data_IF_869718313947
#
_entry.id   IF_869718313947
#
_cell.length_a   1.000
_cell.length_b   1.000
_cell.length_c   1.000
_cell.angle_alpha   90.00
_cell.angle_beta   90.00
_cell.angle_gamma   90.00
#
_symmetry.space_group_name_H-M   'P 1'
#
loop_
_entity.id
_entity.type
_entity.pdbx_description
1 polymer ?
#
# COMPACT_ATOMS: atom_id res chain seq x y z
N UNK A 1 -15.27 -9.42 9.11
CA UNK A 1 -14.44 -10.24 9.74
C UNK A 1 -13.19 -9.91 9.60
N UNK A 2 -12.68 -9.47 10.61
CA UNK A 2 -11.30 -9.00 10.83
C UNK A 2 -10.43 -10.58 10.59
N UNK A 3 -9.99 -11.36 9.02
CA UNK A 3 -8.61 -12.09 9.40
C UNK A 3 -7.34 -11.03 9.51
N UNK A 4 -6.96 -11.24 10.75
CA UNK A 4 -5.42 -11.16 11.00
C UNK A 4 -4.83 -11.95 10.18
N UNK A 5 -4.30 -11.33 8.67
CA UNK A 5 -3.37 -11.66 7.73
C UNK A 5 -1.49 -11.80 8.71
N UNK A 6 -1.10 -13.13 8.62
CA UNK A 6 0.19 -12.99 8.36
C UNK A 6 0.80 -12.78 7.43
N UNK A 7 2.31 -12.74 8.23
CA UNK A 7 3.07 -12.71 6.87
C UNK A 7 3.77 -11.18 6.22
N UNK A 8 4.36 -10.61 6.82
CA UNK A 8 5.44 -9.60 5.77
C UNK A 8 6.77 -10.08 6.68
N UNK A 9 8.05 -10.56 6.26
CA UNK A 9 9.49 -10.30 6.74
C UNK A 9 9.53 -9.26 6.39
N UNK A 10 10.02 -8.59 7.69
CA UNK A 10 10.93 -7.41 7.89
C UNK A 10 11.82 -7.75 8.47
N UNK A 11 12.90 -7.41 7.06
CA UNK A 11 14.60 -7.40 7.90
C UNK A 11 14.94 -6.90 8.96
N UNK A 12 15.40 -7.88 9.38
CA UNK A 12 16.36 -7.53 11.01
C UNK A 12 17.28 -6.41 11.21
N UNK A 13 17.13 -6.05 10.67
CA UNK A 13 18.14 -4.70 10.19
C UNK A 13 17.95 -3.28 10.58
N UNK A 14 16.60 -2.74 11.39
CA UNK A 14 16.28 -1.89 11.47
C UNK A 14 15.69 -1.89 13.15
N UNK A 15 16.44 -2.74 14.09
CA UNK A 15 15.85 -2.37 15.46
C UNK A 15 16.85 -1.37 16.04
N UNK A 16 15.98 0.21 15.77
CA UNK A 16 17.12 1.09 16.94
C UNK A 16 16.60 0.71 18.27
N UNK A 17 17.71 0.32 19.21
CA UNK A 17 17.76 0.53 20.44
C UNK A 17 17.09 1.66 21.01
N UNK A 18 15.88 1.59 21.17
CA UNK A 18 15.39 2.96 22.21
C UNK A 18 15.67 2.95 23.31
N UNK A 19 17.28 3.25 23.61
CA UNK A 19 17.80 3.47 25.02
C UNK A 19 16.71 4.28 26.18
N UNK A 20 16.16 3.62 26.65
CA UNK A 20 15.40 4.71 27.96
C UNK A 20 16.07 4.55 28.88
N UNK A 21 17.02 6.10 29.19
CA UNK A 21 17.58 5.95 30.56
C UNK A 21 17.10 5.78 31.97
N UNK A 22 17.74 4.91 32.82
CA UNK A 22 16.88 4.11 33.54
C UNK A 22 16.32 4.91 34.68
N UNK A 23 16.50 6.54 34.93
CA UNK A 23 16.20 7.63 35.96
C UNK A 23 14.68 8.25 35.19
N UNK A 24 13.87 7.37 34.44
CA UNK A 24 12.82 8.11 34.43
C UNK A 24 11.37 7.27 35.00
N UNK A 25 11.86 5.79 36.25
CA UNK A 25 10.89 5.21 36.64
C UNK A 25 10.86 5.41 37.87
N UNK A 26 10.26 6.83 38.56
CA UNK A 26 9.69 7.32 39.83
C UNK A 26 7.93 7.28 39.71
N UNK A 27 7.73 7.46 38.41
CA UNK A 27 5.86 7.52 38.70
C UNK A 27 5.28 5.37 38.23
N UNK A 28 4.16 5.18 38.74
CA UNK A 28 3.84 3.88 38.12
C UNK A 28 3.61 4.38 36.65
N UNK A 29 4.42 3.75 35.80
CA UNK A 29 4.23 3.43 34.34
C UNK A 29 2.76 3.66 33.97
N UNK A 30 2.40 4.65 33.19
CA UNK A 30 0.96 4.15 33.01
C UNK A 30 0.78 3.89 31.75
N UNK A 31 -0.28 2.20 32.46
CA UNK A 31 -0.67 1.21 30.84
C UNK A 31 -0.77 1.83 30.07
N UNK A 32 -0.03 0.83 29.39
CA UNK A 32 0.24 1.05 27.80
C UNK A 32 -1.05 0.93 27.38
N UNK A 33 -2.04 0.70 28.11
CA UNK A 33 -3.56 1.00 27.45
C UNK A 33 -4.45 2.36 27.40
N UNK A 34 -3.40 3.42 27.90
CA UNK A 34 -3.81 4.53 28.87
C UNK A 34 -4.37 4.88 27.19
N UNK A 35 -5.05 5.70 27.40
CA UNK A 35 -5.79 6.12 25.92
C UNK A 35 -4.99 7.70 25.43
N UNK A 36 -4.28 7.50 24.58
CA UNK A 36 -3.99 8.87 23.60
C UNK A 36 -5.07 9.34 22.38
N UNK A 37 -5.58 10.23 23.33
CA UNK A 37 -6.63 11.09 22.19
C UNK A 37 -6.13 11.23 20.71
N UNK A 38 -4.67 11.71 20.36
CA UNK A 38 -4.02 11.34 19.15
C UNK A 38 -3.69 9.93 18.04
N UNK A 39 -4.25 8.80 18.70
CA UNK A 39 -3.90 7.55 18.19
C UNK A 39 -5.74 6.94 17.99
N UNK A 40 -6.40 7.16 18.58
CA UNK A 40 -7.78 6.94 18.10
C UNK A 40 -8.91 8.23 18.49
N UNK A 41 -9.91 8.00 17.36
CA UNK A 41 -10.91 8.91 16.99
C UNK A 41 -12.21 8.52 17.06
N UNK A 42 -13.17 8.38 17.78
CA UNK A 42 -14.41 8.09 17.63
C UNK A 42 -15.41 9.06 16.85
N UNK A 43 -15.73 8.66 15.45
CA UNK A 43 -16.73 9.77 15.04
C UNK A 43 -18.42 9.17 14.82
N UNK A 44 -18.39 7.92 15.81
CA UNK A 44 -19.40 7.22 15.41
C UNK A 44 -20.27 7.42 16.92
N UNK A 45 -21.75 7.50 16.79
CA UNK A 45 -22.78 7.64 17.56
C UNK A 45 -23.06 7.72 19.04
N UNK A 46 -21.87 6.11 18.87
CA UNK A 46 -21.95 5.07 20.02
C UNK A 46 -20.46 5.06 21.03
N UNK A 47 -20.70 5.18 22.18
CA UNK A 47 -19.95 4.93 23.29
C UNK A 47 -18.83 3.88 23.13
N UNK A 48 -18.10 4.08 23.25
CA UNK A 48 -16.96 3.18 23.04
C UNK A 48 -16.23 3.02 24.55
N UNK A 49 -16.48 1.70 24.93
CA UNK A 49 -15.46 1.20 26.22
C UNK A 49 -13.96 2.08 25.98
N UNK A 50 -13.42 2.40 27.26
CA UNK A 50 -12.02 2.51 27.44
C UNK A 50 -10.73 1.94 26.64
N UNK A 51 -11.18 0.40 27.54
CA UNK A 51 -10.15 -1.03 27.29
C UNK A 51 -10.40 -0.80 25.73
N UNK A 52 -11.57 -0.61 24.80
CA UNK A 52 -11.76 -0.94 23.77
C UNK A 52 -11.00 -0.62 23.14
N UNK A 53 -10.89 1.32 22.69
CA UNK A 53 -10.42 2.45 22.50
C UNK A 53 -8.75 2.12 23.17
N UNK A 54 -8.23 2.00 24.22
CA UNK A 54 -6.84 1.31 24.50
C UNK A 54 -6.48 0.41 23.59
N UNK A 55 -7.33 -0.79 23.38
CA UNK A 55 -6.69 -1.58 22.50
C UNK A 55 -6.05 -1.35 20.81
N UNK A 56 -7.39 -0.71 20.84
CA UNK A 56 -7.53 -0.63 19.14
C UNK A 56 -6.56 0.64 19.02
N UNK A 57 -6.01 1.89 19.74
CA UNK A 57 -5.12 2.73 19.58
C UNK A 57 -3.61 2.39 19.29
N UNK A 58 -3.62 1.09 19.35
CA UNK A 58 -2.24 0.25 19.17
C UNK A 58 -1.85 0.10 17.37
N UNK A 59 -3.18 0.25 16.86
CA UNK A 59 -3.27 -0.13 15.70
C UNK A 59 -3.04 -1.31 14.67
N UNK A 60 -3.57 -1.79 13.49
CA UNK A 60 -3.26 -3.09 13.25
C UNK A 60 -2.28 -3.87 12.74
N UNK A 61 -1.00 -2.92 13.07
CA UNK A 61 0.48 -4.00 13.35
C UNK A 61 0.59 -3.91 14.65
N UNK A 62 -0.28 -3.74 15.15
CA UNK A 62 0.18 -4.43 16.28
C UNK A 62 0.19 -5.90 17.04
N UNK A 63 0.71 -6.85 17.60
CA UNK A 63 0.93 -8.14 17.43
C UNK A 63 -0.01 -8.29 18.98
N UNK A 64 -1.09 -9.02 19.07
CA UNK A 64 -1.63 -9.76 20.61
C UNK A 64 -0.64 -10.51 21.05
N UNK A 65 -0.73 -10.80 22.70
CA UNK A 65 0.08 -12.03 23.15
C UNK A 65 -0.64 -13.26 22.78
N UNK A 66 0.02 -13.92 22.27
CA UNK A 66 -0.49 -15.65 21.93
C UNK A 66 -0.51 -16.68 22.53
N UNK A 67 -1.29 -17.23 23.04
CA UNK A 67 -1.63 -18.00 24.53
C UNK A 67 -1.96 -19.73 23.80
N UNK A 68 -1.73 -19.70 22.37
CA UNK A 68 -2.04 -21.10 22.16
C UNK A 68 -0.31 -21.71 21.64
N UNK A 69 0.20 -22.31 22.26
CA UNK A 69 1.44 -23.03 21.85
C UNK A 69 1.52 -23.83 20.50
N UNK A 70 0.30 -24.39 20.28
CA UNK A 70 -0.22 -25.32 18.98
C UNK A 70 0.00 -24.37 17.80
N UNK A 71 -0.55 -23.19 18.00
CA UNK A 71 -0.34 -22.28 16.97
C UNK A 71 1.08 -21.45 16.47
N UNK A 72 1.74 -21.36 17.45
CA UNK A 72 3.33 -20.28 16.93
C UNK A 72 4.05 -21.85 16.86
N UNK A 73 3.85 -22.45 17.17
CA UNK A 73 4.78 -24.03 16.58
C UNK A 73 4.24 -24.47 14.81
N UNK A 74 3.28 -24.12 14.98
CA UNK A 74 2.51 -24.59 13.69
C UNK A 74 2.93 -23.20 12.81
N UNK A 75 3.12 -22.25 13.31
CA UNK A 75 3.44 -21.22 12.39
C UNK A 75 5.25 -20.95 12.10
N UNK A 76 5.80 -21.77 13.65
CA UNK A 76 7.12 -21.62 13.45
C UNK A 76 7.09 -22.99 12.03
N UNK A 77 6.54 -23.90 12.07
CA UNK A 77 6.67 -24.85 11.10
C UNK A 77 6.87 -24.28 9.64
N UNK A 78 5.82 -23.74 9.62
CA UNK A 78 5.52 -22.71 8.49
C UNK A 78 6.48 -22.24 7.58
N UNK A 79 7.26 -21.22 8.92
CA UNK A 79 8.20 -20.12 8.59
C UNK A 79 9.32 -20.78 7.64
N UNK A 80 10.11 -22.26 8.78
CA UNK A 80 10.93 -23.00 8.24
C UNK A 80 10.30 -23.34 7.18
N UNK A 81 9.81 -23.94 7.21
CA UNK A 81 9.48 -24.49 5.61
C UNK A 81 9.21 -23.72 4.04
N UNK A 82 8.68 -22.50 4.36
CA UNK A 82 8.99 -21.39 3.56
C UNK A 82 10.20 -21.04 3.15
N UNK A 83 11.12 -20.77 3.90
CA UNK A 83 12.19 -20.57 3.61
C UNK A 83 13.19 -21.33 3.19
N UNK A 84 12.90 -22.46 3.86
CA UNK A 84 13.64 -23.89 2.79
C UNK A 84 13.29 -24.17 1.87
N UNK A 85 12.39 -23.99 0.94
CA UNK A 85 11.55 -24.91 -0.30
C UNK A 85 12.60 -24.39 -1.27
N UNK A 86 13.43 -23.25 -1.31
CA UNK A 86 14.70 -23.48 -2.58
C UNK A 86 15.66 -23.99 -2.42
N UNK A 87 16.38 -23.89 -1.14
CA UNK A 87 17.42 -25.15 -0.45
C UNK A 87 17.47 -26.37 -1.26
N UNK A 88 18.65 -27.30 -1.20
CA UNK A 88 19.06 -28.41 -1.60
C UNK A 88 18.40 -29.18 -0.47
N UNK A 89 18.21 -30.93 -0.96
CA UNK A 89 17.35 -31.67 -0.07
C UNK A 89 18.62 -31.95 0.91
N UNK A 90 19.41 -32.14 0.98
CA UNK A 90 20.36 -32.36 2.07
C UNK A 90 20.08 -31.32 2.75
N UNK A 91 20.42 -29.74 2.62
CA UNK A 91 20.39 -28.87 3.22
C UNK A 91 18.71 -28.58 4.06
N UNK A 92 18.13 -29.29 3.32
CA UNK A 92 16.68 -28.83 3.98
C UNK A 92 15.90 -30.06 4.81
N UNK A 93 17.20 -31.09 4.85
CA UNK A 93 16.65 -32.00 5.93
C UNK A 93 18.11 -32.42 7.30
N UNK A 94 18.92 -31.17 6.84
CA UNK A 94 19.58 -30.76 8.29
C UNK A 94 18.98 -29.31 9.02
N UNK A 95 18.44 -28.43 8.51
CA UNK A 95 17.87 -27.46 8.80
C UNK A 95 15.83 -28.33 9.71
N UNK A 96 16.01 -29.03 9.17
CA UNK A 96 14.52 -29.96 10.09
C UNK A 96 15.38 -30.21 11.00
N UNK A 97 15.89 -31.26 11.04
CA UNK A 97 16.39 -32.03 11.88
C UNK A 97 17.20 -30.59 13.39
N UNK A 98 17.60 -29.90 13.10
CA UNK A 98 17.62 -28.87 13.88
C UNK A 98 16.86 -28.11 14.47
N UNK A 99 15.58 -28.27 13.58
CA UNK A 99 14.22 -27.67 14.27
C UNK A 99 13.36 -28.50 14.81
N UNK A 100 13.68 -29.43 15.19
CA UNK A 100 13.20 -30.19 16.19
C UNK A 100 12.78 -30.32 17.59
N UNK A 101 14.25 -30.29 18.36
CA UNK A 101 14.54 -29.65 19.31
C UNK A 101 13.41 -27.97 19.97
N UNK A 102 14.10 -27.27 18.75
CA UNK A 102 13.19 -26.36 18.91
C UNK A 102 11.27 -26.32 19.16
N UNK A 103 10.55 -27.07 18.15
CA UNK A 103 9.41 -27.46 18.17
C UNK A 103 9.01 -28.18 19.07
N UNK A 104 9.83 -28.90 19.90
CA UNK A 104 9.54 -29.80 21.42
C UNK A 104 9.79 -29.09 22.20
N UNK A 105 10.40 -27.76 22.56
CA UNK A 105 10.50 -27.03 24.00
C UNK A 105 9.23 -25.75 23.47
N UNK A 106 8.73 -25.56 22.09
CA UNK A 106 8.13 -24.90 22.05
C UNK A 106 6.48 -25.22 22.31
N UNK A 107 6.44 -26.91 22.10
CA UNK A 107 4.74 -27.15 22.13
C UNK A 107 5.27 -28.16 23.93
N UNK A 108 5.64 -27.62 24.54
CA UNK A 108 6.24 -27.78 25.84
C UNK A 108 6.34 -26.46 26.88
N UNK A 109 6.10 -25.57 26.43
CA UNK A 109 6.51 -24.30 27.00
C UNK A 109 5.03 -23.94 27.42
N UNK A 110 5.57 -23.50 28.54
CA UNK A 110 4.06 -23.00 29.29
C UNK A 110 4.10 -21.20 29.56
N UNK A 111 3.27 -20.74 29.00
CA UNK A 111 3.01 -18.99 29.17
C UNK A 111 3.01 -18.46 30.55
N UNK A 112 3.90 -18.07 31.09
CA UNK A 112 3.66 -16.95 32.31
C UNK A 112 3.66 -15.62 31.40
N UNK A 113 1.74 -14.78 31.56
CA UNK A 113 1.63 -13.97 31.27
C UNK A 113 2.21 -12.62 31.88
N UNK A 114 2.78 -11.60 31.77
CA UNK A 114 3.02 -10.38 32.71
C UNK A 114 1.44 -9.78 32.59
N UNK A 115 1.55 -8.89 33.75
CA UNK A 115 0.22 -7.89 34.10
C UNK A 115 -0.16 -7.38 33.26
N UNK A 116 0.88 -6.87 32.33
CA UNK A 116 0.01 -6.08 30.76
C UNK A 116 -0.37 -6.95 29.81
N UNK A 117 0.50 -8.45 29.44
CA UNK A 117 0.04 -9.53 28.76
C UNK A 117 -1.25 -9.54 28.97
N UNK A 118 -2.35 -9.49 30.64
CA UNK A 118 -3.53 -10.33 30.74
C UNK A 118 -4.31 -8.88 30.62
N UNK A 119 -3.80 -7.60 31.20
CA UNK A 119 -4.69 -6.53 30.90
C UNK A 119 -4.73 -6.75 28.87
N UNK A 120 -3.73 -6.54 28.19
CA UNK A 120 -4.13 -6.82 26.51
C UNK A 120 -5.15 -7.60 26.08
N UNK A 121 -5.13 -9.19 27.07
CA UNK A 121 -5.58 -10.19 26.32
C UNK A 121 -7.40 -10.07 26.91
N UNK A 122 -7.32 -9.32 28.49
CA UNK A 122 -8.74 -8.45 28.51
C UNK A 122 -9.44 -8.00 27.54
N UNK A 123 -8.26 -7.13 27.37
CA UNK A 123 -9.19 -5.45 26.78
C UNK A 123 -9.22 -6.27 24.66
N UNK A 124 -8.38 -7.46 24.70
CA UNK A 124 -8.91 -7.99 23.21
C UNK A 124 -10.04 -8.89 23.53
N UNK A 125 -10.45 -9.48 24.17
CA UNK A 125 -12.28 -10.05 24.31
C UNK A 125 -13.09 -9.05 24.60
N UNK A 126 -12.64 -8.06 25.43
CA UNK A 126 -13.65 -6.87 25.04
C UNK A 126 -13.70 -6.28 24.04
N UNK A 127 -12.82 -5.96 23.32
CA UNK A 127 -13.14 -5.54 21.85
C UNK A 127 -13.65 -6.18 21.35
N UNK A 128 -13.63 -7.76 21.10
CA UNK A 128 -14.38 -8.39 20.39
C UNK A 128 -15.98 -9.11 20.73
N UNK A 129 -16.00 -8.80 21.83
CA UNK A 129 -17.44 -8.41 22.26
C UNK A 129 -18.34 -7.45 21.89
N UNK A 130 -17.16 -6.35 22.05
CA UNK A 130 -17.90 -5.29 21.70
C UNK A 130 -18.35 -4.96 20.09
N UNK A 131 -17.23 -5.45 19.22
CA UNK A 131 -17.15 -5.05 17.60
C UNK A 131 -18.64 -6.37 17.21
N UNK A 132 -18.86 -7.84 17.78
CA UNK A 132 -19.90 -7.90 17.58
C UNK A 132 -21.14 -7.54 18.37
N UNK A 133 -21.32 -7.28 19.32
CA UNK A 133 -22.78 -6.47 19.94
C UNK A 133 -23.24 -5.45 19.43
N UNK A 134 -22.05 -4.56 18.54
CA UNK A 134 -22.79 -3.26 17.57
C UNK A 134 -21.76 -3.16 16.13
N UNK A 135 -22.46 -3.91 15.45
CA UNK A 135 -22.31 -4.88 14.04
C UNK A 135 -22.63 -2.85 13.05
N UNK A 136 -23.03 -2.05 13.67
CA UNK A 136 -23.35 -0.79 13.14
C UNK A 136 -22.57 -0.26 13.71
N UNK A 137 -21.21 -0.25 13.52
CA UNK A 137 -19.45 0.51 14.30
C UNK A 137 -18.61 -0.02 12.73
N UNK A 138 -18.19 0.34 12.08
CA UNK A 138 -17.01 0.36 11.92
C UNK A 138 -16.12 0.91 12.32
N UNK A 139 -14.72 -0.24 12.15
CA UNK A 139 -12.95 0.64 13.23
C UNK A 139 -12.22 0.18 11.42
N UNK A 140 -11.74 1.53 11.26
CA UNK A 140 -10.81 1.28 10.19
C UNK A 140 -9.73 2.79 10.74
N UNK A 141 -8.47 2.61 9.58
CA UNK A 141 -7.42 3.58 10.03
C UNK A 141 -7.87 4.82 9.09
N UNK A 142 -7.55 6.18 9.55
CA UNK A 142 -7.10 7.15 8.84
C UNK A 142 -6.75 7.14 7.69
N UNK A 143 -6.66 7.98 6.99
CA UNK A 143 -5.80 8.71 5.62
C UNK A 143 -4.21 8.50 5.94
N UNK A 144 -4.40 9.88 6.85
CA UNK A 144 -2.79 9.71 6.59
C UNK A 144 -2.92 9.33 8.74
N UNK A 145 -1.45 8.81 9.19
CA UNK A 145 -1.26 8.84 10.30
C UNK A 145 -1.49 7.27 10.59
N UNK A 146 -1.03 6.43 11.69
CA UNK A 146 -1.55 5.39 12.53
C UNK A 146 -3.10 5.10 13.83
N UNK A 147 -4.21 6.18 13.15
CA UNK A 147 -4.96 6.69 13.83
C UNK A 147 -6.17 5.45 13.26
N UNK A 148 -6.24 4.80 14.40
CA UNK A 148 -7.73 3.78 14.69
C UNK A 148 -9.10 4.95 14.44
N UNK A 149 -10.11 5.04 13.67
CA UNK A 149 -11.52 5.83 13.60
C UNK A 149 -12.85 4.88 13.75
N UNK A 150 -12.92 5.00 14.72
CA UNK A 150 -14.60 4.37 14.57
C UNK A 150 -15.87 5.65 13.61
N UNK A 151 -16.25 4.93 13.03
CA UNK A 151 -17.23 5.26 12.18
C UNK A 151 -18.69 4.98 12.48
N UNK A 152 -19.93 4.92 12.30
CA UNK A 152 -21.30 4.48 12.23
C UNK A 152 -21.48 4.19 10.85
N UNK A 153 -22.00 3.06 10.15
CA UNK A 153 -21.90 1.42 9.24
C UNK A 153 -22.68 2.69 8.23
N UNK A 154 -23.83 3.28 8.71
CA UNK A 154 -25.18 4.22 7.84
C UNK A 154 -23.81 5.35 7.03
N UNK A 155 -23.13 5.91 8.19
CA UNK A 155 -22.66 7.19 6.98
C UNK A 155 -21.31 6.50 6.36
N UNK A 156 -20.52 5.85 6.64
CA UNK A 156 -19.31 5.06 5.69
C UNK A 156 -20.10 4.53 4.86
N UNK A 157 -21.34 3.92 4.84
CA UNK A 157 -21.90 3.35 3.18
C UNK A 157 -22.29 4.39 2.47
N UNK A 158 -23.05 5.62 3.41
CA UNK A 158 -23.35 6.90 2.25
C UNK A 158 -22.18 7.82 1.79
N UNK A 159 -20.82 7.54 2.29
CA UNK A 159 -19.87 8.74 1.79
C UNK A 159 -19.49 7.53 0.59
N UNK A 160 -19.08 6.34 0.88
CA UNK A 160 -18.89 5.51 0.05
C UNK A 160 -19.42 5.75 -1.37
N UNK A 161 -21.17 5.29 -1.33
CA UNK A 161 -21.42 5.48 -2.24
C UNK A 161 -21.82 6.65 -3.47
N UNK A 162 -21.56 7.87 -2.10
CA UNK A 162 -21.43 8.90 -2.81
C UNK A 162 -19.90 9.14 -4.16
N UNK A 163 -19.26 8.43 -3.37
CA UNK A 163 -17.74 8.53 -4.35
C UNK A 163 -18.23 7.50 -5.10
N UNK A 164 -18.49 6.61 -5.35
CA UNK A 164 -18.86 5.10 -6.32
C UNK A 164 -19.86 5.64 -7.57
N UNK A 165 -20.78 6.52 -6.85
CA UNK A 165 -21.77 7.20 -7.91
C UNK A 165 -21.37 8.41 -8.82
N UNK A 166 -20.00 8.69 -8.91
CA UNK A 166 -19.41 9.51 -10.06
C UNK A 166 -18.93 8.30 -10.76
N UNK A 167 -19.83 8.35 -12.26
CA UNK A 167 -20.02 8.21 -13.47
C UNK A 167 -18.78 8.58 -14.36
N UNK A 168 -18.51 9.76 -13.92
CA UNK A 168 -16.99 9.71 -14.69
C UNK A 168 -15.66 9.03 -14.08
N UNK A 169 -15.39 8.40 -13.08
CA UNK A 169 -14.44 7.50 -12.60
C UNK A 169 -15.13 6.42 -12.60
N UNK A 170 -16.11 6.08 -12.10
CA UNK A 170 -16.54 4.54 -12.01
C UNK A 170 -17.73 3.67 -12.35
N UNK A 171 -17.72 2.56 -13.32
CA UNK A 171 -19.06 2.27 -13.74
C UNK A 171 -18.99 1.09 -12.65
N UNK A 172 -20.86 0.89 -12.47
CA UNK A 172 -21.34 -0.74 -12.02
C UNK A 172 -21.34 -1.63 -13.50
N UNK A 173 -21.01 -2.66 -12.70
CA UNK A 173 -20.81 -4.05 -13.74
C UNK A 173 -21.61 -5.38 -13.25
N UNK A 174 -22.50 -5.96 -14.49
CA UNK A 174 -23.72 -6.64 -13.95
C UNK A 174 -23.32 -7.74 -13.76
N UNK A 175 -22.13 -8.42 -13.96
CA UNK A 175 -21.49 -9.77 -14.62
C UNK A 175 -20.04 -10.01 -13.60
N UNK A 176 -20.14 -10.65 -12.83
CA UNK A 176 -18.48 -10.87 -12.31
C UNK A 176 -17.38 -11.26 -13.23
N UNK A 177 -16.51 -10.08 -13.58
CA UNK A 177 -15.46 -10.68 -14.85
C UNK A 177 -14.25 -11.40 -14.10
N UNK A 178 -13.94 -11.73 -13.54
CA UNK A 178 -13.28 -12.74 -12.78
C UNK A 178 -12.95 -13.87 -14.06
N UNK A 179 -13.75 -15.08 -14.10
CA UNK A 179 -13.67 -15.75 -15.02
C UNK A 179 -13.04 -15.62 -16.56
N UNK A 180 -13.09 -13.91 -17.21
CA UNK A 180 -12.79 -13.97 -18.34
C UNK A 180 -11.51 -13.32 -17.98
N UNK A 181 -10.93 -12.37 -17.25
CA UNK A 181 -9.83 -11.90 -16.51
C UNK A 181 -9.55 -13.02 -16.42
N UNK A 182 -9.01 -13.87 -15.48
CA UNK A 182 -8.27 -14.88 -15.71
C UNK A 182 -7.84 -15.34 -16.71
N UNK A 183 -9.17 -16.05 -17.77
CA UNK A 183 -8.89 -16.47 -19.06
C UNK A 183 -7.85 -15.89 -19.74
N UNK A 184 -8.51 -14.24 -19.93
CA UNK A 184 -7.13 -13.17 -20.98
C UNK A 184 -6.09 -13.36 -20.49
N UNK A 185 -5.47 -13.60 -19.18
CA UNK A 185 -4.23 -13.80 -18.42
C UNK A 185 -3.78 -14.93 -19.15
N UNK A 186 -4.61 -15.95 -18.85
CA UNK A 186 -4.00 -17.47 -19.22
C UNK A 186 -3.60 -17.37 -20.82
N UNK A 187 -4.11 -16.89 -21.48
CA UNK A 187 -3.86 -16.99 -23.17
C UNK A 187 -2.93 -15.86 -23.56
N UNK A 188 -2.39 -14.87 -22.75
CA UNK A 188 -0.81 -14.19 -22.47
C UNK A 188 -0.18 -14.91 -22.23
N UNK A 189 0.04 -15.32 -21.22
CA UNK A 189 0.97 -16.17 -20.71
C UNK A 189 1.72 -17.57 -21.40
N UNK A 190 -0.29 -18.31 -21.70
CA UNK A 190 0.29 -18.94 -23.35
C UNK A 190 1.04 -18.89 -24.26
N UNK A 191 0.97 -17.54 -24.55
CA UNK A 191 1.63 -17.25 -25.76
C UNK A 191 3.58 -16.63 -25.05
N UNK A 192 3.22 -15.99 -24.27
CA UNK A 192 4.72 -15.90 -24.13
C UNK A 192 5.59 -16.96 -23.55
N UNK A 193 4.95 -18.17 -22.83
CA UNK A 193 5.80 -19.74 -22.34
C UNK A 193 5.88 -19.94 -24.15
N UNK A 194 5.25 -20.10 -24.78
CA UNK A 194 5.56 -21.03 -26.23
C UNK A 194 6.17 -19.97 -26.89
N UNK A 195 6.36 -19.09 -26.77
CA UNK A 195 7.84 -18.39 -27.39
C UNK A 195 8.80 -17.65 -26.67
N UNK A 196 8.99 -18.24 -25.02
CA UNK A 196 10.34 -19.03 -24.26
C UNK A 196 10.77 -17.33 -24.39
N UNK A 197 9.02 -15.98 -23.71
CA UNK A 197 9.61 -14.70 -23.56
C UNK A 197 9.75 -15.00 -21.68
N UNK A 198 9.11 -16.39 -20.91
CA UNK A 198 9.28 -16.52 -19.95
C UNK A 198 9.95 -17.51 -19.85
N UNK A 199 10.17 -17.49 -18.43
CA UNK A 199 10.89 -19.03 -18.14
C UNK A 199 10.06 -19.79 -16.96
N UNK A 200 9.72 -21.41 -17.11
CA UNK A 200 8.36 -22.41 -16.43
C UNK A 200 8.67 -21.08 -14.64
N UNK A 201 9.63 -21.04 -14.34
CA UNK A 201 9.65 -20.01 -12.95
C UNK A 201 8.87 -19.15 -13.07
N UNK A 202 8.74 -18.34 -13.98
CA UNK A 202 8.32 -16.97 -14.01
C UNK A 202 6.82 -17.41 -14.45
N UNK A 203 6.05 -18.40 -15.59
CA UNK A 203 5.08 -18.66 -15.67
C UNK A 203 4.37 -19.27 -15.11
N UNK A 204 4.74 -20.12 -14.14
CA UNK A 204 3.78 -20.35 -12.90
C UNK A 204 3.70 -19.82 -11.87
N UNK A 205 4.83 -19.07 -11.51
CA UNK A 205 4.11 -17.45 -9.94
C UNK A 205 3.11 -16.21 -11.26
N UNK A 206 3.68 -16.10 -12.15
CA UNK A 206 2.39 -15.03 -12.85
C UNK A 206 0.77 -15.92 -13.37
N UNK A 207 0.80 -17.50 -13.22
CA UNK A 207 -0.64 -18.06 -14.02
C UNK A 207 -1.48 -18.08 -12.79
N UNK A 208 -2.37 -16.85 -12.25
CA UNK A 208 -2.87 -17.18 -10.98
C UNK A 208 -4.45 -18.22 -11.71
N UNK A 209 -5.24 -18.69 -10.93
CA UNK A 209 -5.95 -20.02 -11.13
C UNK A 209 -7.54 -19.67 -10.54
N UNK A 210 -7.31 -18.78 -8.73
CA UNK A 210 -7.94 -18.87 -7.82
C UNK A 210 -8.23 -17.86 -7.43
N UNK A 211 -7.52 -16.59 -8.43
CA UNK A 211 -7.83 -14.99 -7.67
C UNK A 211 -9.86 -14.58 -7.54
N UNK A 212 -9.24 -13.47 -6.49
CA UNK A 212 -10.61 -12.80 -6.52
C UNK A 212 -10.41 -11.46 -6.77
N UNK A 213 -12.16 -10.59 -7.29
CA UNK A 213 -11.74 -9.43 -7.53
C UNK A 213 -11.08 -8.74 -6.21
N UNK A 214 -10.72 -7.53 -6.49
CA UNK A 214 -9.73 -6.56 -5.43
C UNK A 214 -11.36 -6.11 -4.78
N UNK A 215 -11.12 -5.86 -3.75
CA UNK A 215 -11.77 -4.72 -2.51
C UNK A 215 -11.94 -4.14 -2.29
N UNK A 216 -12.86 -2.75 -2.87
CA UNK A 216 -12.55 -1.46 -2.44
C UNK A 216 -12.63 -1.06 -1.10
N UNK A 217 -12.27 -0.32 0.30
CA UNK A 217 -12.76 0.20 1.27
C UNK A 217 -12.29 1.67 1.22
N UNK A 218 -12.73 2.44 2.26
CA UNK A 218 -13.10 3.88 2.24
C UNK A 218 -11.96 3.95 3.63
N UNK A 219 -10.64 4.82 3.55
CA UNK A 219 -10.34 5.78 4.48
C UNK A 219 -10.48 7.06 4.93
N UNK A 220 -10.91 7.58 6.20
CA UNK A 220 -11.37 8.57 6.35
C UNK A 220 -10.55 9.79 6.47
N UNK A 221 -10.19 10.63 5.91
CA UNK A 221 -9.50 12.03 5.94
C UNK A 221 -10.03 13.07 6.92
N UNK A 222 -9.56 12.59 8.30
CA UNK A 222 -9.58 13.60 9.50
C UNK A 222 -9.54 14.09 9.80
N UNK A 223 -8.11 15.06 9.18
CA UNK A 223 -7.69 16.23 9.32
C UNK A 223 -8.37 17.09 7.99
N UNK A 224 -9.56 16.75 7.52
CA UNK A 224 -10.29 17.65 6.29
C UNK A 224 -11.86 17.76 6.78
N UNK A 225 -12.65 19.09 7.00
CA UNK A 225 -13.58 19.10 7.51
C UNK A 225 -14.70 17.68 7.04
N UNK A 226 -16.06 17.59 7.41
CA UNK A 226 -17.08 16.17 6.94
C UNK A 226 -16.02 15.03 7.02
N UNK A 227 -14.61 14.76 7.20
CA UNK A 227 -14.32 13.94 6.86
C UNK A 227 -14.34 12.93 5.97
N UNK A 228 -14.23 12.88 4.66
CA UNK A 228 -13.90 12.88 3.43
C UNK A 228 -13.45 11.03 3.47
N UNK A 229 -14.08 10.64 2.68
CA UNK A 229 -13.28 9.17 2.33
C UNK A 229 -12.00 9.34 1.00
N UNK A 230 -11.05 8.46 1.40
CA UNK A 230 -10.26 7.70 0.15
C UNK A 230 -10.77 6.31 -0.19
N UNK A 231 -11.13 6.11 -1.56
CA UNK A 231 -11.11 4.74 -1.81
C UNK A 231 -9.83 4.27 -2.33
N UNK A 232 -9.76 3.20 -1.10
CA UNK A 232 -8.52 1.87 -1.54
C UNK A 232 -9.08 1.09 -2.28
N UNK A 233 -8.52 0.14 -3.34
CA UNK A 233 -8.59 -0.94 -3.67
C UNK A 233 -7.72 -1.77 -3.30
N UNK A 234 -8.07 -3.14 -2.58
CA UNK A 234 -7.02 -3.67 -2.09
C UNK A 234 -6.78 -5.15 -3.39
N UNK A 235 -5.44 -5.13 -3.97
CA UNK A 235 -5.40 -6.07 -5.28
C UNK A 235 -4.84 -7.31 -4.69
N UNK A 236 -4.08 -7.14 -3.89
CA UNK A 236 -3.66 -8.64 -3.15
C UNK A 236 -4.59 -9.22 -3.47
N UNK A 237 -3.56 -10.93 -3.93
CA UNK A 237 -4.81 -12.26 -3.91
C UNK A 237 -6.00 -11.89 -5.01
N UNK A 238 -5.46 -10.39 -6.08
CA UNK A 238 -6.50 -10.58 -7.46
C UNK A 238 -5.86 -11.19 -8.45
N UNK A 239 -6.60 -11.70 -9.40
CA UNK A 239 -6.08 -12.32 -10.90
C UNK A 239 -4.71 -11.51 -11.41
N UNK A 240 -4.74 -10.59 -10.90
CA UNK A 240 -3.66 -9.10 -11.76
C UNK A 240 -2.98 -8.91 -11.18
N UNK A 241 -2.31 -9.72 -9.89
CA UNK A 241 -1.73 -8.96 -8.99
C UNK A 241 -0.34 -9.38 -9.56
N UNK A 242 -0.42 -10.72 -9.49
CA UNK A 242 1.21 -11.05 -9.68
C UNK A 242 2.07 -10.96 -11.11
N UNK A 243 1.28 -10.55 -11.97
CA UNK A 243 1.43 -9.86 -13.42
C UNK A 243 1.59 -8.41 -13.31
N UNK A 244 0.70 -7.39 -12.18
CA UNK A 244 1.08 -6.21 -12.33
C UNK A 244 2.04 -5.48 -11.32
N UNK A 245 2.85 -6.67 -10.49
CA UNK A 245 4.03 -6.65 -10.11
C UNK A 245 5.11 -7.03 -10.56
N UNK A 246 4.84 -7.54 -11.52
CA UNK A 246 6.14 -8.12 -11.98
C UNK A 246 6.19 -7.18 -13.78
N UNK A 247 5.31 -6.49 -13.91
CA UNK A 247 5.36 -5.11 -15.17
C UNK A 247 6.01 -3.84 -14.03
N UNK A 248 5.16 -3.40 -13.03
CA UNK A 248 6.22 -2.69 -12.02
C UNK A 248 7.28 -2.82 -11.84
N UNK A 249 8.06 -4.28 -11.31
CA UNK A 249 9.38 -4.38 -11.24
C UNK A 249 10.40 -3.84 -12.72
N UNK A 250 9.54 -4.47 -13.41
CA UNK A 250 10.28 -4.55 -15.08
C UNK A 250 10.34 -3.29 -15.38
N UNK A 251 9.47 -2.13 -14.73
CA UNK A 251 9.67 -0.51 -15.59
C UNK A 251 10.40 0.13 -14.00
N UNK A 252 10.25 -0.52 -13.09
CA UNK A 252 11.15 0.13 -11.97
C UNK A 252 12.20 0.38 -11.67
N UNK A 253 12.74 -0.94 -12.10
CA UNK A 253 14.04 -1.63 -12.49
C UNK A 253 15.21 -1.02 -13.38
N UNK A 254 14.52 -0.55 -14.53
CA UNK A 254 14.86 -0.39 -15.67
C UNK A 254 14.86 1.04 -15.80
N UNK A 255 14.12 1.91 -15.21
CA UNK A 255 14.08 3.62 -15.58
C UNK A 255 15.21 4.26 -14.55
N UNK A 256 15.68 5.40 -15.04
CA UNK A 256 16.65 5.95 -13.85
C UNK A 256 15.52 6.67 -12.79
N UNK A 257 15.87 7.42 -12.07
CA UNK A 257 15.62 7.97 -10.95
C UNK A 257 15.45 9.32 -11.28
N UNK A 258 14.61 10.16 -11.67
CA UNK A 258 14.15 11.87 -12.19
C UNK A 258 15.21 12.26 -11.21
N UNK A 259 16.00 13.57 -11.60
CA UNK A 259 16.70 14.68 -10.78
C UNK A 259 15.49 15.48 -10.23
N UNK A 260 14.14 15.56 -10.40
CA UNK A 260 13.22 15.96 -9.71
C UNK A 260 12.84 15.69 -8.61
N UNK A 261 13.09 14.12 -8.94
CA UNK A 261 12.58 12.65 -7.53
C UNK A 261 13.54 13.44 -6.38
N UNK A 262 12.36 13.29 -5.03
CA UNK A 262 12.98 13.19 -3.98
C UNK A 262 12.34 11.90 -3.26
N UNK A 263 12.75 11.07 -2.38
CA UNK A 263 12.74 9.59 -1.55
C UNK A 263 12.15 10.14 -0.12
N UNK A 264 12.21 10.94 -0.03
CA UNK A 264 11.86 12.14 1.30
C UNK A 264 12.41 12.81 1.89
N UNK A 265 11.34 13.38 3.37
CA UNK A 265 11.79 14.74 3.58
C UNK A 265 13.23 15.24 4.10
N UNK A 266 14.06 14.23 4.36
CA UNK A 266 15.63 14.41 4.60
C UNK A 266 16.32 14.89 3.78
N UNK A 267 15.98 14.13 2.34
CA UNK A 267 16.40 14.20 1.09
C UNK A 267 16.54 15.48 0.59
N UNK A 268 15.10 15.88 0.72
CA UNK A 268 14.49 17.16 0.45
C UNK A 268 15.70 18.29 0.98
N UNK A 269 15.26 17.78 2.81
CA UNK A 269 16.48 18.84 3.36
C UNK A 269 18.18 19.24 3.13
N UNK A 270 18.60 18.05 2.35
CA UNK A 270 19.92 17.74 2.03
C UNK A 270 20.05 18.45 1.11
N UNK A 271 19.15 18.41 -0.32
CA UNK A 271 19.49 19.35 -1.35
C UNK A 271 19.52 20.70 -1.33
N UNK A 272 17.96 21.27 -0.53
CA UNK A 272 17.98 22.14 -0.21
C UNK A 272 19.12 23.47 0.62
N UNK A 273 20.02 22.52 1.50
CA UNK A 273 20.99 22.95 2.17
C UNK A 273 22.21 23.77 1.92
N UNK A 274 22.47 23.63 0.73
CA UNK A 274 23.17 24.69 -0.11
C UNK A 274 22.67 25.51 -0.90
N UNK A 275 21.21 25.34 -1.43
CA UNK A 275 20.62 26.20 -2.26
C UNK A 275 20.30 27.67 -2.25
N UNK A 276 20.96 28.59 -2.55
CA UNK A 276 20.78 30.26 -2.82
C UNK A 276 19.68 30.79 -3.40
N UNK A 277 18.81 30.91 -3.50
CA UNK A 277 17.75 31.54 -4.80
C UNK A 277 17.99 33.17 -4.44
N UNK A 278 17.58 33.85 -5.52
CA UNK A 278 17.52 35.52 -5.33
C UNK A 278 16.90 36.09 -4.52
N UNK A 279 16.99 37.44 -4.15
CA UNK A 279 15.81 37.77 -3.11
C UNK A 279 14.37 38.08 -3.68
N UNK A 280 14.48 38.29 -5.08
CA UNK A 280 13.29 38.14 -5.80
C UNK A 280 12.43 36.84 -6.39
N UNK A 281 13.05 35.86 -5.53
CA UNK A 281 12.14 34.82 -6.11
C UNK A 281 11.31 34.12 -4.63
N UNK A 282 10.65 33.24 -4.67
CA UNK A 282 9.56 32.48 -3.81
C UNK A 282 9.65 31.33 -4.06
N UNK A 283 9.47 30.90 -2.66
CA UNK A 283 8.96 29.17 -2.90
C UNK A 283 7.69 28.94 -2.76
N UNK A 284 7.19 28.06 -3.44
CA UNK A 284 5.93 27.54 -4.05
C UNK A 284 5.93 26.04 -3.53
N UNK A 285 4.90 25.73 -3.42
CA UNK A 285 4.43 24.34 -3.02
C UNK A 285 2.79 23.99 -4.05
N UNK A 286 3.20 22.89 -4.93
CA UNK A 286 2.07 22.54 -5.58
C UNK A 286 1.72 21.29 -5.28
N UNK A 287 0.34 20.78 -5.34
CA UNK A 287 -0.32 19.55 -4.89
C UNK A 287 -1.29 19.10 -6.85
N UNK A 288 -0.52 17.36 -6.81
CA UNK A 288 -1.28 17.18 -8.33
C UNK A 288 -2.53 16.49 -7.55
N UNK A 289 -3.66 17.08 -8.00
CA UNK A 289 -4.84 16.81 -7.81
C UNK A 289 -5.69 15.40 -7.92
N UNK A 290 -5.70 14.29 -7.09
CA UNK A 290 -5.95 13.29 -7.55
C UNK A 290 -5.09 12.64 -8.41
N UNK A 291 -3.84 12.71 -8.15
CA UNK A 291 -2.97 12.20 -9.15
C UNK A 291 -3.62 10.95 -9.89
N UNK A 292 -3.79 9.82 -9.01
CA UNK A 292 -3.82 8.11 -9.46
C UNK A 292 -4.96 8.41 -10.59
N UNK A 293 -6.23 9.17 -10.33
CA UNK A 293 -7.87 9.22 -10.54
C UNK A 293 -7.41 9.78 -11.93
N UNK A 294 -6.72 10.58 -12.23
CA UNK A 294 -6.20 11.24 -13.26
C UNK A 294 -5.14 10.83 -14.66
N UNK A 295 -4.54 10.45 -14.69
CA UNK A 295 -3.80 9.60 -15.19
C UNK A 295 -4.13 8.56 -16.36
N UNK A 296 -4.16 9.68 -17.67
CA UNK A 296 -5.17 8.73 -18.70
C UNK A 296 -4.43 7.23 -19.10
N UNK A 297 -4.93 6.27 -19.67
CA UNK A 297 -4.30 5.04 -19.75
C UNK A 297 -3.12 5.10 -21.36
N UNK A 298 -3.88 5.98 -22.16
CA UNK A 298 -3.03 6.36 -23.62
C UNK A 298 -1.87 7.07 -22.89
N UNK A 299 -1.60 8.14 -22.12
CA UNK A 299 -0.58 8.93 -21.84
C UNK A 299 -0.07 7.39 -20.40
N UNK A 300 -0.03 7.13 -20.11
CA UNK A 300 0.52 6.00 -19.32
C UNK A 300 1.51 4.94 -20.19
N UNK A 301 0.36 4.56 -21.61
CA UNK A 301 1.22 3.69 -22.32
C UNK A 301 2.41 4.77 -23.24
N UNK A 302 2.06 5.84 -23.40
CA UNK A 302 3.07 6.50 -24.16
C UNK A 302 4.47 6.96 -23.68
N UNK A 303 4.31 6.90 -21.99
CA UNK A 303 5.35 7.44 -20.94
C UNK A 303 5.96 5.72 -20.76
N UNK A 304 5.49 4.60 -20.95
CA UNK A 304 6.71 3.76 -20.89
C UNK A 304 7.22 3.19 -22.48
N UNK A 305 6.56 4.00 -23.45
CA UNK A 305 7.01 3.43 -24.61
C UNK A 305 8.32 4.24 -24.82
N UNK A 306 8.18 5.59 -24.15
CA UNK A 306 9.52 6.59 -24.73
C UNK A 306 10.75 6.11 -23.86
N UNK A 307 10.43 5.20 -22.82
CA UNK A 307 11.53 4.44 -21.78
C UNK A 307 11.48 2.88 -22.64
N UNK A 308 11.54 2.64 -23.14
CA UNK A 308 11.31 1.21 -23.75
C UNK A 308 12.85 1.12 -23.90
N UNK A 309 13.29 1.62 -24.69
CA UNK A 309 15.17 1.23 -24.74
C UNK A 309 16.01 0.57 -23.65
N UNK A 310 15.21 1.48 -22.27
CA UNK A 310 16.01 1.31 -21.32
C UNK A 310 14.94 -0.15 -20.34
N UNK A 311 14.00 -0.62 -20.83
CA UNK A 311 13.14 -1.70 -20.57
C UNK A 311 13.39 -2.94 -21.00
N UNK A 312 13.78 -2.98 -22.82
CA UNK A 312 14.62 -3.71 -23.15
C UNK A 312 15.65 -4.96 -23.31
N UNK A 313 16.75 -3.83 -22.15
CA UNK A 313 18.15 -3.96 -21.54
C UNK A 313 17.67 -4.90 -20.46
N UNK A 314 16.61 -5.27 -19.79
CA UNK A 314 16.53 -6.12 -18.39
C UNK A 314 14.97 -6.93 -18.88
N UNK A 315 14.40 -6.78 -19.84
CA UNK A 315 13.20 -7.32 -20.47
C UNK A 315 13.27 -7.95 -21.55
N UNK A 316 12.90 -9.91 -21.61
CA UNK A 316 12.75 -10.59 -22.65
C UNK A 316 11.22 -10.71 -23.68
N UNK A 317 10.42 -10.05 -22.72
CA UNK A 317 9.25 -9.55 -23.76
C UNK A 317 9.30 -9.06 -24.43
N UNK A 318 8.93 -8.87 -26.37
CA UNK A 318 8.71 -7.67 -26.51
C UNK A 318 8.00 -6.61 -26.74
N UNK A 319 8.64 -5.63 -27.22
CA UNK A 319 7.81 -4.15 -26.90
C UNK A 319 6.18 -4.29 -26.69
N UNK A 320 5.62 -4.91 -27.71
CA UNK A 320 4.25 -5.01 -28.08
C UNK A 320 3.42 -5.93 -26.99
N UNK A 321 4.33 -7.12 -27.12
CA UNK A 321 3.51 -7.75 -26.11
C UNK A 321 3.58 -7.17 -24.65
N UNK A 322 4.57 -6.13 -23.93
CA UNK A 322 4.94 -5.70 -22.81
C UNK A 322 3.78 -4.67 -22.95
N UNK A 323 3.69 -4.10 -23.70
CA UNK A 323 2.64 -2.73 -23.47
C UNK A 323 1.05 -3.43 -24.18
N UNK A 324 1.22 -4.13 -24.64
CA UNK A 324 -0.57 -5.17 -24.49
C UNK A 324 -0.71 -5.61 -23.33
N UNK A 325 0.67 -6.05 -22.44
CA UNK A 325 -0.06 -6.39 -20.86
C UNK A 325 -0.26 -5.36 -19.83
N UNK A 326 0.76 -4.15 -20.08
CA UNK A 326 0.42 -3.46 -19.65
C UNK A 326 -0.97 -2.13 -20.07
N UNK A 327 -1.57 -2.28 -20.96
CA UNK A 327 -2.81 -1.98 -21.57
C UNK A 327 -3.70 -2.63 -20.67
N UNK A 328 -4.13 -4.47 -21.01
CA UNK A 328 -4.50 -5.39 -20.50
C UNK A 328 -4.90 -4.93 -18.46
N UNK A 329 -3.58 -4.71 -17.98
CA UNK A 329 -3.82 -4.53 -16.58
C UNK A 329 -4.31 -3.13 -16.47
N UNK A 330 -4.09 -1.96 -17.14
CA UNK A 330 -4.63 -0.43 -16.62
C UNK A 330 -6.25 -0.69 -17.21
N UNK A 331 -6.43 -1.68 -18.19
CA UNK A 331 -8.14 -1.48 -18.61
C UNK A 331 -8.80 -2.37 -17.65
N UNK A 332 -8.39 -3.36 -16.94
CA UNK A 332 -8.81 -4.35 -15.94
C UNK A 332 -8.90 -4.05 -14.95
N UNK A 333 -9.70 -2.41 -14.37
CA UNK A 333 -9.51 -1.86 -13.30
C UNK A 333 -10.96 -2.36 -12.40
N UNK A 334 -11.17 -3.62 -12.38
CA UNK A 334 -12.56 -4.32 -11.57
C UNK A 334 -11.91 -4.42 -10.39
N UNK A 335 -13.44 -3.98 -9.57
CA UNK A 335 -13.54 -4.41 -7.96
C UNK A 335 -14.55 -4.65 -7.57
N UNK A 336 -14.81 -5.13 -6.42
CA UNK A 336 -15.76 -5.21 -5.28
C UNK A 336 -15.89 -4.15 -4.24
N UNK A 337 -17.43 -3.48 -4.01
CA UNK A 337 -17.99 -2.75 -3.05
C UNK A 337 -19.03 -3.54 -2.10
N UNK A 338 -19.51 -3.79 -1.09
CA UNK A 338 -20.82 -3.91 -0.88
C UNK A 338 -21.55 -5.56 -1.98
N UNK A 339 -21.04 -6.48 -2.61
CA UNK A 339 -21.07 -7.14 -3.14
C UNK A 339 -21.49 -6.71 -4.30
N UNK A 340 -21.32 -5.62 -4.52
CA UNK A 340 -21.47 -5.06 -6.38
C UNK A 340 -20.49 -4.90 -7.12
N UNK A 341 -20.30 -5.41 -8.00
CA UNK A 341 -18.74 -5.36 -9.24
C UNK A 341 -18.75 -3.93 -9.72
N UNK A 342 -17.59 -3.09 -9.77
CA UNK A 342 -17.58 -1.94 -10.11
C UNK A 342 -16.17 -1.95 -11.59
N UNK A 343 -16.20 -1.27 -12.20
CA UNK A 343 -14.44 -0.72 -13.13
C UNK A 343 -14.66 0.27 -12.88
N UNK A 344 -13.49 0.60 -12.26
CA UNK A 344 -12.42 2.10 -12.61
C UNK A 344 -12.54 2.76 -14.16
N UNK A 345 -12.98 3.31 -14.33
CA UNK A 345 -13.37 4.04 -16.20
C UNK A 345 -12.06 4.85 -16.53
N UNK A 346 -11.45 5.48 -15.53
CA UNK A 346 -10.37 6.69 -16.02
C UNK A 346 -9.52 6.22 -14.72
N UNK A 347 -8.46 7.03 -14.77
CA UNK A 347 -7.26 6.74 -14.12
C UNK A 347 -6.74 5.35 -14.12
N UNK A 348 -5.92 5.33 -12.72
CA UNK A 348 -5.22 3.79 -12.24
C UNK A 348 -5.60 3.83 -10.83
N UNK A 349 -5.86 2.76 -10.61
CA UNK A 349 -6.72 2.31 -9.03
C UNK A 349 -5.35 2.65 -7.97
N UNK A 350 -6.01 3.28 -6.65
CA UNK A 350 -5.04 3.21 -5.66
C UNK A 350 -5.42 2.21 -4.92
N UNK A 351 -3.99 1.00 -4.99
CA UNK A 351 -3.42 -0.07 -4.08
C UNK A 351 -2.98 -0.86 -5.30
N UNK A 352 -3.46 -0.75 -7.00
CA UNK A 352 -2.90 -1.41 -7.43
C UNK A 352 -0.89 -1.24 -7.33
N UNK A 353 0.17 -2.52 -7.82
CA UNK A 353 1.35 -2.08 -7.90
C UNK A 353 1.87 -1.19 -8.79
N UNK A 354 1.02 -1.27 -9.87
CA UNK A 354 1.69 -0.50 -11.24
C UNK A 354 1.54 1.20 -11.12
N UNK A 355 0.17 1.44 -9.97
CA UNK A 355 -0.35 2.59 -10.45
C UNK A 355 1.06 3.72 -10.01
N UNK A 356 1.84 3.31 -8.88
CA UNK A 356 2.66 4.35 -8.77
C UNK A 356 4.14 5.07 -9.93
N UNK A 357 4.31 3.80 -10.46
CA UNK A 357 5.02 3.78 -10.88
C UNK A 357 4.86 4.58 -12.69
N UNK A 358 3.74 3.54 -12.86
CA UNK A 358 3.00 4.80 -14.28
C UNK A 358 2.69 6.24 -13.89
N UNK A 359 2.22 6.67 -12.67
CA UNK A 359 1.85 8.33 -12.37
C UNK A 359 3.56 8.31 -12.27
N UNK A 360 4.29 8.22 -11.88
CA UNK A 360 5.67 9.08 -11.81
C UNK A 360 6.31 9.08 -12.90
N UNK A 361 6.27 8.33 -14.14
CA UNK A 361 6.58 8.45 -15.36
C UNK A 361 5.73 9.11 -16.00
N UNK A 362 4.66 8.94 -15.99
CA UNK A 362 3.63 10.32 -16.67
C UNK A 362 4.07 11.89 -15.93
N UNK A 363 4.07 11.69 -14.57
CA UNK A 363 4.45 13.40 -14.38
C UNK A 363 6.35 13.53 -14.63
N UNK A 364 7.33 12.44 -15.18
CA UNK A 364 8.26 13.02 -15.56
C UNK A 364 8.47 13.91 -16.83
N UNK A 365 6.94 13.21 -17.56
CA UNK A 365 7.03 13.45 -19.05
C UNK A 365 6.31 14.79 -19.09
N UNK A 366 5.27 15.21 -18.15
CA UNK A 366 4.98 16.47 -17.97
C UNK A 366 5.96 17.60 -17.67
N UNK A 367 6.69 17.24 -16.87
CA UNK A 367 7.81 17.88 -16.17
C UNK A 367 8.89 18.56 -16.96
N UNK A 368 8.84 17.46 -18.01
CA UNK A 368 9.93 17.84 -19.32
C UNK A 368 9.27 18.31 -20.11
N UNK A 369 8.13 18.25 -20.49
CA UNK A 369 7.29 19.55 -21.80
C UNK A 369 7.37 20.46 -20.82
N UNK A 370 6.69 20.83 -19.38
CA UNK A 370 6.71 22.13 -18.65
C UNK A 370 7.88 22.90 -19.03
N UNK A 371 9.33 22.19 -18.40
CA UNK A 371 10.25 22.90 -18.84
C UNK A 371 11.05 23.60 -19.60
N UNK A 372 10.54 22.63 -21.38
CA UNK A 372 10.61 23.01 -21.90
C UNK A 372 9.60 24.64 -22.97
N UNK A 373 8.78 24.50 -22.09
CA UNK A 373 7.90 26.07 -22.23
C UNK A 373 8.28 26.87 -21.45
N UNK A 374 8.69 26.63 -19.87
CA UNK A 374 8.99 27.69 -19.12
C UNK A 374 10.15 29.01 -19.42
N UNK A 375 9.55 30.01 -19.32
CA UNK A 375 10.40 31.60 -20.12
C UNK A 375 11.29 31.61 -18.86
N UNK A 376 11.65 30.73 -18.08
CA UNK A 376 12.77 31.11 -16.62
C UNK A 376 13.46 29.64 -16.70
N UNK A 377 14.12 29.99 -15.87
CA UNK A 377 14.98 28.79 -15.19
C UNK A 377 14.50 28.62 -13.76
N UNK A 378 14.59 27.92 -13.45
CA UNK A 378 14.02 27.52 -12.05
C UNK A 378 15.14 26.85 -11.33
N UNK A 379 15.42 28.17 -10.00
CA UNK A 379 16.31 27.66 -8.81
C UNK A 379 16.67 26.09 -8.56
N UNK A 380 15.55 25.50 -8.17
CA UNK A 380 15.04 24.14 -8.20
C UNK A 380 13.66 23.82 -8.47
N UNK A 381 13.47 22.02 -8.67
CA UNK A 381 11.70 21.58 -9.03
C UNK A 381 12.00 20.54 -8.01
N UNK A 382 11.91 20.02 -7.01
CA UNK A 382 12.03 19.08 -6.36
C UNK A 382 10.18 18.28 -5.90
N UNK A 383 10.02 17.02 -6.40
CA UNK A 383 8.54 16.25 -6.10
C UNK A 383 8.78 14.85 -5.87
N UNK A 384 7.68 14.89 -4.62
CA UNK A 384 7.53 13.69 -4.09
C UNK A 384 6.18 12.92 -4.49
N UNK A 385 5.90 12.53 -5.35
CA UNK A 385 4.74 11.73 -5.48
C UNK A 385 4.09 12.84 -6.03
N UNK A 386 3.13 13.08 -5.38
CA UNK A 386 1.92 13.83 -5.97
C UNK A 386 2.41 15.94 -5.14
N UNK A 387 2.96 15.94 -4.14
CA UNK A 387 3.50 17.08 -3.80
C UNK A 387 5.02 17.36 -4.29
N UNK A 388 5.24 18.83 -4.68
CA UNK A 388 6.21 19.91 -5.59
C UNK A 388 6.30 20.80 -4.86
N UNK A 389 7.55 21.23 -4.56
CA UNK A 389 8.24 22.03 -4.21
C UNK A 389 9.25 22.64 -5.38
N UNK A 390 9.23 24.13 -5.61
CA UNK A 390 9.69 24.99 -6.53
C UNK A 390 10.34 26.34 -5.91
N UNK A 391 11.46 26.96 -6.59
CA UNK A 391 11.46 28.37 -6.10
C UNK A 391 11.35 29.05 -7.64
N UNK A 392 10.57 30.00 -8.08
CA UNK A 392 10.32 31.05 -9.22
C UNK A 392 10.78 32.29 -8.93
N UNK A 393 11.03 33.31 -9.46
CA UNK A 393 10.69 34.69 -9.62
C UNK A 393 9.37 35.06 -9.16
N UNK A 394 9.55 35.84 -8.64
CA UNK A 394 7.76 36.53 -7.50
C UNK A 394 6.62 37.19 -8.61
N UNK A 395 7.51 37.57 -9.93
CA UNK A 395 6.51 37.79 -11.13
C UNK A 395 5.76 36.32 -11.74
N UNK A 396 6.51 35.67 -11.76
CA UNK A 396 6.23 34.32 -12.73
C UNK A 396 5.27 33.78 -11.66
N UNK A 397 4.80 33.65 -10.30
CA UNK A 397 4.25 32.66 -9.20
C UNK A 397 2.83 32.51 -9.78
N UNK A 398 2.40 33.51 -10.29
CA UNK A 398 0.55 33.32 -10.68
C UNK A 398 0.77 32.61 -12.36
N UNK A 399 1.79 32.62 -12.83
CA UNK A 399 2.00 32.43 -14.45
C UNK A 399 2.26 30.36 -14.76
N UNK A 400 3.06 30.13 -13.28
CA UNK A 400 3.68 28.56 -13.14
C UNK A 400 2.31 27.97 -13.49
N UNK A 401 1.36 28.18 -12.55
CA UNK A 401 0.24 27.45 -12.25
C UNK A 401 -0.68 27.35 -13.57
N UNK A 402 -0.16 27.97 -14.54
CA UNK A 402 -1.19 28.01 -16.17
C UNK A 402 -0.38 26.99 -16.83
N UNK A 403 0.58 26.91 -16.85
CA UNK A 403 1.83 26.16 -17.42
C UNK A 403 1.49 24.70 -17.66
#
# INVERSE_FOLDING_TARGET
MFSLKPDFPVPISSINEVILNPTDFQDPSPSPLHIQNKWFVNLSSKHIPQEVQGLLQLGENFSLPTMNTDTITVEFIKCVENNIGKLPANIRHTIRNRTNPIINNLSNYTFKNSPLEREIISASLASKNFIHDNPDVIFTRADKGNVTVALDKTDYMYKMNALLNDNNTYSKVNKDPTKKLIRNLHEMLARWKKRDYVTDSIYKRLNCTDGVLPRAYGVPKIHKPGCPLRIIVLSENSPLYEITTFLHNAINNSIPTANSRIDNSFQLVEKLKNNHFPDNHKLLSLDVVSLFTNVPTDLALESVTKRWSSIEEKCTIPRDEFLSAVRFVLDSTYFTFDNVCYQQTFGTPMGSPLSPVIADITLQDLETRAFEILPVNLPFFYRYVDDIVLAAPSSMCNNILHI
#
